data_IF_880451823804
#
_entry.id   IF_880451823804
#
_cell.length_a   1.000
_cell.length_b   1.000
_cell.length_c   1.000
_cell.angle_alpha   90.00
_cell.angle_beta   90.00
_cell.angle_gamma   90.00
#
_symmetry.space_group_name_H-M   'P 1'
#
loop_
_entity.id
_entity.type
_entity.pdbx_description
1 polymer ?
#
# COMPACT_ATOMS: atom_id res chain seq x y z
N UNK A 1 -2.66 -12.13 0.79
CA UNK A 1 -1.48 -10.86 1.32
C UNK A 1 -0.19 -11.39 1.32
N UNK A 2 1.29 -10.82 1.25
CA UNK A 2 2.10 -11.64 1.89
C UNK A 2 2.85 -11.21 3.03
N UNK A 3 2.06 -10.53 3.71
CA UNK A 3 2.84 -9.72 5.43
C UNK A 3 2.96 -11.17 6.02
N UNK A 4 2.61 -12.19 6.08
CA UNK A 4 3.16 -13.34 6.80
C UNK A 4 4.54 -13.90 6.70
N UNK A 5 5.57 -13.31 5.51
CA UNK A 5 6.18 -13.78 4.76
C UNK A 5 7.81 -12.68 5.88
N UNK A 6 6.92 -11.36 5.91
CA UNK A 6 7.76 -10.65 6.18
C UNK A 6 7.69 -10.55 7.86
N UNK A 7 6.50 -10.30 8.33
CA UNK A 7 6.56 -10.22 9.72
C UNK A 7 6.71 -11.06 10.67
N UNK A 8 7.89 -12.20 10.43
CA UNK A 8 8.39 -12.66 11.28
C UNK A 8 9.59 -12.22 12.09
N UNK A 9 9.47 -12.39 13.88
CA UNK A 9 10.30 -11.74 14.29
C UNK A 9 11.75 -11.57 14.17
N UNK A 10 12.52 -12.90 13.61
CA UNK A 10 13.84 -13.11 13.53
C UNK A 10 14.26 -12.08 12.24
N UNK A 11 13.18 -12.03 11.16
CA UNK A 11 13.49 -10.62 10.34
C UNK A 11 13.72 -9.06 10.81
N UNK A 12 13.07 -9.05 12.13
CA UNK A 12 13.79 -7.38 12.25
C UNK A 12 12.96 -6.40 11.84
N UNK A 13 12.32 -6.52 10.68
CA UNK A 13 11.56 -5.42 9.81
C UNK A 13 11.16 -4.51 10.52
N UNK A 14 11.73 -3.36 10.27
CA UNK A 14 11.20 -1.86 11.12
C UNK A 14 10.01 -0.98 9.90
N UNK A 15 10.31 -1.16 8.46
CA UNK A 15 9.75 -0.12 7.28
C UNK A 15 8.85 -1.38 6.58
N UNK A 16 7.90 -1.15 5.95
CA UNK A 16 7.32 -1.87 4.68
C UNK A 16 6.63 -1.33 4.15
N UNK A 17 6.79 -1.43 2.72
CA UNK A 17 5.97 -0.73 0.99
C UNK A 17 5.44 -1.85 1.00
N UNK A 18 4.37 -1.52 1.39
CA UNK A 18 2.81 -2.18 0.58
C UNK A 18 2.41 -1.87 -0.42
N UNK A 19 2.81 -2.40 -1.54
CA UNK A 19 2.19 -1.57 -2.95
C UNK A 19 0.99 -2.98 -3.37
N UNK A 20 -0.31 -2.11 -2.99
CA UNK A 20 -2.04 -2.99 -3.25
C UNK A 20 -2.42 -2.57 -4.80
N UNK A 21 -2.20 -4.29 -5.20
CA UNK A 21 -3.47 -4.08 -6.54
C UNK A 21 -4.34 -4.56 -6.44
N UNK A 22 -5.22 -4.49 -5.59
CA UNK A 22 -6.52 -5.15 -5.28
C UNK A 22 -7.44 -4.40 -6.09
N UNK A 23 -8.31 -5.14 -6.89
CA UNK A 23 -9.54 -4.40 -7.76
C UNK A 23 -10.91 -3.84 -6.99
N UNK A 24 -10.59 -4.19 -5.95
CA UNK A 24 -11.87 -3.79 -4.85
C UNK A 24 -11.11 -2.58 -3.79
N UNK A 25 -11.89 -2.93 -2.69
CA UNK A 25 -10.93 -2.09 -1.70
C UNK A 25 -9.89 -1.77 -1.45
N UNK A 26 -9.54 -0.97 -1.70
CA UNK A 26 -7.81 -0.86 -2.15
C UNK A 26 -6.57 -1.01 -1.02
N UNK A 27 -7.59 -1.13 0.20
CA UNK A 27 -7.03 -1.77 1.46
C UNK A 27 -7.66 -2.90 2.21
N UNK A 28 -8.20 -3.21 1.10
CA UNK A 28 -8.53 -4.84 1.99
C UNK A 28 -7.78 -5.86 2.50
N UNK A 29 -6.52 -5.72 1.73
CA UNK A 29 -5.16 -6.71 2.29
C UNK A 29 -4.66 -6.17 3.14
N UNK A 30 -4.91 -4.69 3.60
CA UNK A 30 -3.47 -4.46 4.77
C UNK A 30 -5.01 -4.36 6.29
N UNK A 31 -6.15 -4.24 5.84
CA UNK A 31 -7.63 -5.18 6.79
C UNK A 31 -7.31 -6.24 7.31
N UNK A 32 -7.03 -7.06 6.12
CA UNK A 32 -7.27 -8.59 6.41
C UNK A 32 -5.50 -9.18 6.77
N UNK A 33 -4.81 -8.39 6.86
CA UNK A 33 -3.02 -8.28 7.20
C UNK A 33 -3.67 -7.93 9.01
N UNK A 34 -4.01 -7.24 8.81
CA UNK A 34 -4.56 -6.50 10.82
C UNK A 34 -5.04 -7.44 11.08
N UNK A 35 -6.28 -7.98 10.67
CA UNK A 35 -7.23 -8.96 11.43
C UNK A 35 -6.35 -10.34 11.33
N UNK A 36 -5.71 -10.85 10.65
CA UNK A 36 -4.97 -12.09 10.81
C UNK A 36 -3.68 -12.14 11.87
N UNK A 37 -3.03 -10.75 11.69
CA UNK A 37 -1.97 -10.27 12.97
C UNK A 37 -2.53 -10.33 14.26
N UNK A 38 -3.72 -10.38 14.43
CA UNK A 38 -4.56 -9.67 15.65
C UNK A 38 -5.09 -11.37 16.17
N UNK A 39 -5.39 -12.41 15.50
CA UNK A 39 -5.74 -13.28 15.58
C UNK A 39 -4.40 -14.12 15.67
N UNK A 40 -3.30 -13.91 15.38
CA UNK A 40 -2.39 -14.52 15.22
C UNK A 40 -1.35 -14.26 16.77
N UNK A 41 -1.19 -13.23 17.36
CA UNK A 41 -0.86 -12.23 18.46
C UNK A 41 0.72 -11.59 17.72
N UNK A 42 0.72 -11.77 16.33
CA UNK A 42 1.76 -10.92 15.73
C UNK A 42 1.74 -9.34 15.79
N UNK A 43 2.37 -8.37 16.13
CA UNK A 43 2.48 -7.15 15.97
C UNK A 43 2.28 -6.52 14.54
N UNK A 44 1.49 -5.88 14.83
CA UNK A 44 0.94 -4.96 13.71
C UNK A 44 0.62 -3.37 13.77
N UNK A 45 0.67 -2.23 12.94
CA UNK A 45 0.29 -1.50 13.48
C UNK A 45 -1.29 -1.26 13.27
N UNK A 46 -1.96 -0.35 13.88
CA UNK A 46 -3.31 -0.29 14.12
C UNK A 46 -3.95 0.47 12.29
N UNK A 47 -4.43 0.06 11.43
CA UNK A 47 -5.43 0.50 10.93
C UNK A 47 -6.77 1.31 10.78
N UNK A 48 -6.69 2.79 10.91
CA UNK A 48 -8.00 3.58 11.38
C UNK A 48 -8.75 3.66 9.70
N UNK A 49 -10.00 2.91 10.60
CA UNK A 49 -10.97 2.67 9.37
C UNK A 49 -11.55 4.59 9.08
N UNK A 50 -11.09 5.60 10.01
CA UNK A 50 -11.59 6.47 9.74
C UNK A 50 -11.04 7.51 8.96
N UNK A 51 -9.34 7.18 8.65
CA UNK A 51 -8.55 7.64 7.22
C UNK A 51 -8.92 7.15 5.97
N UNK A 52 -10.28 6.65 6.21
CA UNK A 52 -10.91 6.47 4.75
C UNK A 52 -12.00 6.95 4.10
N UNK A 53 -12.18 8.20 4.20
CA UNK A 53 -13.33 8.99 3.99
C UNK A 53 -13.45 8.57 2.42
N UNK A 54 -12.65 8.22 1.46
CA UNK A 54 -12.87 7.54 0.15
C UNK A 54 -12.22 6.72 -0.22
N UNK A 55 -12.94 5.48 -0.92
CA UNK A 55 -12.59 4.42 -1.30
C UNK A 55 -12.25 4.70 -3.09
N UNK A 56 -13.35 5.77 -3.44
CA UNK A 56 -13.34 5.64 -4.98
C UNK A 56 -12.08 6.76 -5.13
N UNK A 57 -11.87 7.60 -4.33
CA UNK A 57 -10.78 8.77 -4.43
C UNK A 57 -9.66 8.41 -3.37
N UNK A 58 -8.93 7.22 -3.13
CA UNK A 58 -7.65 7.05 -2.53
C UNK A 58 -6.28 7.94 -2.67
N UNK A 59 -5.51 8.49 -2.16
CA UNK A 59 -4.64 8.62 -1.71
C UNK A 59 -3.58 7.97 -1.66
N UNK A 60 -2.52 8.57 -2.74
CA UNK A 60 -1.02 8.15 -3.09
C UNK A 60 -0.49 6.80 -2.06
N UNK A 61 -0.83 7.14 -0.69
CA UNK A 61 -0.20 6.58 0.23
C UNK A 61 -1.11 6.89 1.69
N UNK A 62 -0.68 5.77 2.66
CA UNK A 62 -1.07 5.84 4.38
C UNK A 62 -0.42 5.04 4.50
N UNK A 63 0.42 5.68 5.67
CA UNK A 63 1.45 5.67 7.05
C UNK A 63 0.62 5.28 8.45
N UNK A 64 0.90 3.86 8.45
CA UNK A 64 0.55 3.66 9.57
C UNK A 64 1.73 2.74 10.42
N UNK A 65 1.37 3.29 11.65
CA UNK A 65 2.61 3.09 12.81
C UNK A 65 2.32 3.02 14.11
N UNK A 66 3.08 2.18 14.92
CA UNK A 66 2.36 1.53 16.35
C UNK A 66 3.79 0.93 17.02
N UNK A 67 3.23 0.83 18.20
CA UNK A 67 4.90 0.82 18.98
C UNK A 67 4.71 -0.65 18.89
N UNK A 68 6.29 -1.13 18.81
CA UNK A 68 6.51 -2.88 18.91
C UNK A 68 6.13 -2.82 17.18
N UNK A 69 5.65 -2.85 16.62
CA UNK A 69 5.18 -2.94 15.07
C UNK A 69 6.01 -2.04 14.32
N UNK A 70 6.71 -2.77 12.70
CA UNK A 70 6.64 -2.37 11.74
C UNK A 70 5.88 -1.06 11.40
N UNK A 71 6.61 0.11 10.79
CA UNK A 71 5.91 1.41 10.40
C UNK A 71 5.35 0.52 8.74
N UNK A 72 4.47 0.94 8.06
CA UNK A 72 4.16 0.15 6.68
C UNK A 72 3.48 1.56 6.22
N UNK A 73 3.82 1.77 5.41
CA UNK A 73 3.59 2.63 3.86
C UNK A 73 2.70 1.99 3.00
N UNK A 74 1.35 1.95 3.01
CA UNK A 74 0.44 1.30 2.16
C UNK A 74 0.27 2.08 0.91
N UNK A 75 0.26 1.81 -0.34
CA UNK A 75 0.61 2.01 -1.46
C UNK A 75 -0.78 1.72 -2.64
N UNK A 76 -2.41 2.14 -2.42
CA UNK A 76 -2.80 1.44 -3.99
C UNK A 76 -2.74 1.97 -5.09
N UNK A 77 -2.80 1.10 -5.87
CA UNK A 77 -1.89 0.81 -7.46
C UNK A 77 -2.90 2.17 -8.53
N UNK A 78 -4.23 2.27 -7.86
CA UNK A 78 -4.48 3.00 -8.42
C UNK A 78 -5.07 4.51 -7.78
N UNK A 79 -4.65 6.13 -7.44
CA UNK A 79 -5.05 6.49 -6.83
C UNK A 79 -5.47 8.30 -7.64
N UNK A 80 -5.65 9.30 -6.67
CA UNK A 80 -5.92 10.67 -6.95
C UNK A 80 -4.78 11.40 -7.78
N UNK A 81 -3.74 11.26 -7.37
CA UNK A 81 -2.39 11.18 -8.03
C UNK A 81 -1.89 10.75 -9.28
N UNK A 82 -2.46 9.66 -9.37
CA UNK A 82 -1.64 9.11 -10.63
C UNK A 82 -2.27 9.19 -11.97
N UNK A 83 -3.80 8.83 -11.07
CA UNK A 83 -4.72 8.81 -12.43
C UNK A 83 -6.07 9.64 -11.71
N UNK A 84 -5.75 10.79 -11.91
CA UNK A 84 -6.97 11.90 -11.33
C UNK A 84 -7.59 11.77 -12.11
N UNK A 85 -9.15 11.87 -11.72
CA UNK A 85 -10.43 11.72 -11.86
C UNK A 85 -10.96 10.58 -13.04
N UNK A 86 -10.13 9.63 -12.81
CA UNK A 86 -9.72 8.26 -14.14
C UNK A 86 -9.31 7.01 -12.81
N UNK A 87 -10.26 6.81 -11.71
CA UNK A 87 -9.52 5.84 -10.55
C UNK A 87 -10.59 4.40 -11.09
N UNK A 88 -11.57 5.18 -11.68
CA UNK A 88 -12.70 3.97 -12.40
C UNK A 88 -12.37 3.31 -13.79
N UNK A 89 -12.28 4.07 -14.46
CA UNK A 89 -11.43 4.05 -15.65
C UNK A 89 -10.37 3.18 -15.79
N UNK A 90 -9.50 3.30 -14.94
CA UNK A 90 -7.77 2.31 -14.57
C UNK A 90 -8.64 1.02 -14.33
N UNK A 91 -9.48 0.63 -13.05
CA UNK A 91 -9.89 -0.37 -12.70
C UNK A 91 -10.75 -1.22 -13.45
N UNK A 92 -11.33 -0.46 -14.33
CA UNK A 92 -12.18 -1.09 -15.43
C UNK A 92 -11.47 -1.62 -16.84
N UNK A 93 -10.54 -0.70 -17.40
CA UNK A 93 -9.51 -1.08 -18.27
C UNK A 93 -8.51 -2.35 -17.29
N UNK A 94 -8.03 -2.08 -16.25
CA UNK A 94 -6.96 -3.25 -15.67
C UNK A 94 -7.72 -4.19 -14.55
N UNK A 95 -8.63 -4.43 -15.01
CA UNK A 95 -9.36 -5.69 -13.99
C UNK A 95 -8.66 -7.01 -14.59
N UNK A 96 -8.85 -7.34 -12.87
CA UNK A 96 -8.38 -8.65 -12.61
C UNK A 96 -8.35 -9.96 -13.66
N UNK A 97 -9.41 -10.04 -14.44
CA UNK A 97 -10.21 -11.06 -15.10
C UNK A 97 -9.44 -10.36 -16.84
N UNK A 98 -8.86 -9.42 -17.10
CA UNK A 98 -8.45 -9.26 -18.86
C UNK A 98 -7.00 -10.35 -18.36
N UNK A 99 -7.09 -10.99 -19.42
CA UNK A 99 -6.37 -12.22 -20.35
C UNK A 99 -5.05 -11.77 -21.46
N UNK A 100 -4.96 -10.17 -21.69
CA UNK A 100 -4.01 -9.48 -22.12
C UNK A 100 -4.11 -8.30 -22.55
N UNK A 101 -3.21 -7.40 -22.26
CA UNK A 101 -2.89 -6.20 -22.55
C UNK A 101 -2.04 -5.72 -24.18
N UNK A 102 -2.78 -4.73 -25.04
CA UNK A 102 -1.53 -4.45 -25.71
C UNK A 102 -0.47 -3.70 -25.03
N UNK A 103 0.99 -3.16 -26.36
CA UNK A 103 2.31 -2.60 -25.31
C UNK A 103 1.75 -1.25 -25.11
N UNK A 104 0.32 -0.58 -25.76
CA UNK A 104 0.08 1.11 -24.93
C UNK A 104 -0.70 0.73 -23.72
N UNK A 105 -1.20 -0.26 -23.21
CA UNK A 105 -1.95 -0.41 -22.23
C UNK A 105 -0.96 -0.97 -20.96
N UNK A 106 0.50 -1.50 -21.40
CA UNK A 106 0.98 -2.11 -20.76
C UNK A 106 1.91 -1.03 -20.11
N UNK A 107 2.14 0.04 -21.30
CA UNK A 107 2.78 1.35 -21.07
C UNK A 107 2.19 1.88 -19.83
N UNK A 108 0.69 2.12 -20.29
CA UNK A 108 -0.03 2.83 -19.79
C UNK A 108 0.29 2.75 -17.66
N UNK A 109 -0.34 1.08 -17.80
CA UNK A 109 0.07 0.78 -15.71
C UNK A 109 1.06 1.39 -16.15
N UNK A 110 2.31 0.92 -16.86
CA UNK A 110 3.84 1.07 -16.13
C UNK A 110 3.95 2.61 -15.62
N UNK A 111 3.37 3.67 -16.30
CA UNK A 111 3.51 5.42 -16.05
C UNK A 111 2.63 5.29 -14.88
N UNK A 112 1.37 4.67 -14.55
CA UNK A 112 0.64 4.96 -13.15
C UNK A 112 1.69 4.12 -12.28
N UNK A 113 2.18 2.93 -12.63
CA UNK A 113 3.00 2.54 -11.54
C UNK A 113 4.47 3.25 -11.15
N UNK A 114 5.32 3.78 -12.17
CA UNK A 114 6.29 4.44 -11.82
C UNK A 114 5.80 6.02 -11.12
N UNK A 115 4.99 6.12 -11.09
CA UNK A 115 4.11 7.68 -10.86
C UNK A 115 4.03 6.79 -9.25
N UNK A 116 3.45 6.13 -9.04
CA UNK A 116 3.19 5.78 -7.48
C UNK A 116 4.53 5.43 -6.56
N UNK A 117 5.52 5.19 -7.30
CA UNK A 117 6.65 4.90 -6.74
C UNK A 117 7.41 6.38 -6.22
N UNK A 118 7.47 6.97 -7.35
CA UNK A 118 8.23 8.15 -7.24
C UNK A 118 7.31 9.26 -6.51
N UNK A 119 6.01 9.28 -6.18
CA UNK A 119 5.13 10.38 -5.19
C UNK A 119 5.50 9.78 -4.19
N UNK A 120 5.83 8.86 -3.56
CA UNK A 120 5.82 8.24 -1.75
C UNK A 120 7.03 8.04 -2.11
N UNK A 121 8.37 8.70 -3.23
CA UNK A 121 9.50 8.72 -2.08
C UNK A 121 9.98 9.38 -1.16
N UNK A 122 9.88 10.35 -1.13
CA UNK A 122 10.03 11.61 -0.09
C UNK A 122 9.38 11.19 1.30
N UNK A 123 8.12 10.74 1.67
CA UNK A 123 7.71 9.93 2.60
C UNK A 123 8.13 8.34 2.84
N UNK A 124 8.42 7.75 2.06
CA UNK A 124 9.76 6.70 2.32
C UNK A 124 11.06 7.08 3.26
N UNK A 125 11.56 7.95 2.94
CA UNK A 125 12.57 8.84 3.07
C UNK A 125 13.06 9.35 4.36
N UNK A 126 11.57 9.67 4.85
CA UNK A 126 11.03 10.88 6.20
C UNK A 126 10.81 9.36 7.21
N UNK A 127 10.07 8.16 6.80
CA UNK A 127 9.67 7.41 7.47
C UNK A 127 11.39 6.78 7.60
N UNK A 128 12.17 6.32 6.62
CA UNK A 128 13.71 6.05 7.17
C UNK A 128 14.25 6.54 8.23
N UNK A 129 14.42 7.94 7.93
CA UNK A 129 14.98 8.93 8.97
C UNK A 129 14.33 8.61 10.40
N UNK A 130 12.75 8.96 10.73
CA UNK A 130 12.27 8.62 11.55
C UNK A 130 12.49 7.30 12.54
N UNK A 131 12.47 6.00 11.62
CA UNK A 131 12.96 5.05 12.33
C UNK A 131 14.36 4.87 12.72
N UNK A 132 15.42 5.11 11.94
CA UNK A 132 16.57 5.31 11.84
C UNK A 132 17.01 6.19 13.38
N UNK A 133 16.46 7.34 13.43
CA UNK A 133 16.71 8.22 14.47
C UNK A 133 16.00 7.50 16.09
N UNK A 134 15.11 7.30 16.03
CA UNK A 134 14.08 6.57 16.78
C UNK A 134 14.96 5.11 17.57
N UNK A 135 15.67 4.95 16.48
CA UNK A 135 16.39 3.71 17.17
C UNK A 135 17.83 3.90 18.23
N UNK A 136 17.80 5.54 18.66
CA UNK A 136 18.72 5.48 19.93
C UNK A 136 18.55 5.10 21.05
#
# INVERSE_FOLDING_TARGET
>A
TAYPSVLRPERQVKLILSFDFSAGDPLLTIKKAAEYCEAHAIPFPKVDENALQDLDTPSDCYIFRGEDTPTIIHCPLFNKINCPGKIAEYREQFSTFKLSYSAEEIEKLLIAAKKNVANVQQKVMEEIKYIVGSSS
#
